data_IF_965122171090
#
_entry.id   IF_965122171090
#
_cell.length_a   1.000
_cell.length_b   1.000
_cell.length_c   1.000
_cell.angle_alpha   90.00
_cell.angle_beta   90.00
_cell.angle_gamma   90.00
#
_symmetry.space_group_name_H-M   'P 1'
#
loop_
_entity.id
_entity.type
_entity.pdbx_description
1 polymer ?
#
# COMPACT_ATOMS: atom_id res chain seq x y z
N UNK A 1 4.62 -6.38 19.54
CA UNK A 1 4.88 -5.91 18.10
C UNK A 1 4.39 -4.83 17.29
N UNK A 2 4.91 -3.99 16.22
CA UNK A 2 4.93 -2.95 16.06
C UNK A 2 3.08 -3.10 15.58
N UNK A 3 2.74 -1.90 15.23
CA UNK A 3 1.60 -1.60 14.75
C UNK A 3 1.31 -0.78 13.39
N UNK A 4 0.88 -0.56 12.82
CA UNK A 4 0.91 -0.04 11.76
C UNK A 4 0.30 1.60 12.34
N UNK A 5 -0.37 1.77 13.18
CA UNK A 5 -0.93 2.97 13.90
C UNK A 5 0.76 3.46 14.97
N UNK A 6 1.37 2.49 15.78
CA UNK A 6 2.77 2.80 16.02
C UNK A 6 3.38 3.63 15.22
N UNK A 7 3.50 2.71 14.31
CA UNK A 7 4.68 3.47 13.37
C UNK A 7 4.05 4.92 12.74
N UNK A 8 3.21 4.87 12.39
CA UNK A 8 2.07 6.50 12.22
C UNK A 8 2.43 7.68 13.27
N UNK A 9 2.28 6.78 14.50
CA UNK A 9 2.53 8.16 15.66
C UNK A 9 3.86 8.39 15.69
N UNK A 10 4.76 6.99 15.61
CA UNK A 10 6.30 7.55 16.44
C UNK A 10 7.32 7.59 15.24
N UNK A 11 7.30 7.81 13.69
CA UNK A 11 7.86 7.95 12.85
C UNK A 11 7.84 9.19 12.68
N UNK A 12 9.20 10.03 12.64
CA UNK A 12 9.02 11.31 11.70
C UNK A 12 8.45 11.29 10.20
N UNK A 13 8.95 10.27 9.46
CA UNK A 13 8.64 9.86 8.13
C UNK A 13 8.15 8.31 7.80
N UNK A 14 7.51 7.93 6.77
CA UNK A 14 7.32 7.00 6.30
C UNK A 14 7.45 6.22 5.20
N UNK A 15 8.19 5.39 4.86
CA UNK A 15 8.75 5.10 3.72
C UNK A 15 8.03 3.89 3.53
N UNK A 16 7.64 3.58 2.25
CA UNK A 16 6.94 2.42 1.85
C UNK A 16 7.39 2.04 0.32
N UNK A 17 8.55 0.33 0.90
CA UNK A 17 8.62 0.25 -0.76
C UNK A 17 7.30 -0.59 -1.71
N UNK A 18 7.31 -0.16 -2.56
CA UNK A 18 6.22 -0.06 -3.38
C UNK A 18 6.05 -1.29 -4.21
N UNK A 19 5.53 -2.12 -3.83
CA UNK A 19 5.57 -3.59 -4.52
C UNK A 19 6.98 -4.09 -4.40
N UNK A 20 7.86 -4.26 -3.09
CA UNK A 20 8.91 -4.48 -2.36
C UNK A 20 9.26 -3.17 -3.44
N UNK A 21 11.26 -3.74 -3.29
CA UNK A 21 11.90 -2.60 -4.13
C UNK A 21 12.11 -3.40 -5.89
N UNK A 22 10.75 -2.82 -6.05
CA UNK A 22 10.44 -3.16 -7.72
C UNK A 22 11.27 -2.63 -8.77
N UNK A 23 12.03 -1.86 -8.49
CA UNK A 23 13.39 -1.27 -9.09
C UNK A 23 14.63 -2.15 -9.49
N UNK A 24 14.88 -2.74 -8.10
CA UNK A 24 15.73 -3.53 -8.17
C UNK A 24 15.60 -5.50 -8.14
N UNK A 25 14.17 -5.42 -8.00
CA UNK A 25 13.91 -7.15 -8.42
C UNK A 25 12.35 -7.11 -8.50
N UNK A 26 11.80 -8.29 -9.67
CA UNK A 26 10.47 -8.27 -10.25
C UNK A 26 9.55 -7.70 -9.06
N UNK A 27 8.47 -6.89 -9.33
CA UNK A 27 7.46 -6.22 -8.32
C UNK A 27 6.64 -7.47 -8.15
N UNK A 28 6.48 -7.37 -6.77
CA UNK A 28 5.46 -8.17 -5.66
C UNK A 28 5.90 -9.75 -5.71
N UNK A 29 7.05 -9.91 -6.05
CA UNK A 29 8.03 -11.19 -5.60
C UNK A 29 8.58 -11.06 -4.62
N UNK A 30 8.97 -12.26 -4.26
CA UNK A 30 9.92 -12.28 -2.78
C UNK A 30 11.35 -12.06 -2.84
N UNK A 31 11.46 -11.78 -4.16
CA UNK A 31 13.18 -11.44 -3.91
C UNK A 31 12.78 -9.74 -4.23
N UNK A 32 12.07 -8.96 -4.60
CA UNK A 32 11.71 -7.54 -4.35
C UNK A 32 11.43 -7.56 -3.09
N UNK A 33 10.26 -8.32 -1.98
CA UNK A 33 10.27 -8.27 -0.49
C UNK A 33 11.55 -7.95 0.48
N UNK A 34 12.18 -9.15 0.19
CA UNK A 34 13.46 -9.22 0.54
C UNK A 34 14.22 -8.27 0.66
N UNK A 35 14.83 -7.38 -0.71
CA UNK A 35 15.19 -6.35 -0.64
C UNK A 35 14.64 -5.17 -0.21
N UNK A 36 13.69 -5.00 -0.35
CA UNK A 36 13.15 -3.66 0.71
C UNK A 36 13.69 -4.07 2.55
N UNK A 37 13.19 -5.22 2.52
CA UNK A 37 13.70 -5.82 3.86
C UNK A 37 15.20 -5.61 4.48
N UNK A 38 15.87 -5.96 3.39
CA UNK A 38 17.42 -5.69 3.85
C UNK A 38 18.29 -4.42 3.96
N UNK A 39 17.05 -3.67 3.13
CA UNK A 39 17.74 -2.30 2.77
C UNK A 39 17.03 -1.54 4.35
N UNK A 40 16.12 -1.94 4.94
CA UNK A 40 15.38 -1.82 6.45
C UNK A 40 14.45 -0.85 5.91
N UNK A 41 13.38 -1.09 5.16
CA UNK A 41 12.01 -1.30 5.41
C UNK A 41 11.25 -2.03 5.99
N UNK A 42 10.26 -0.59 6.73
CA UNK A 42 9.52 -1.61 7.72
C UNK A 42 7.94 -1.84 7.05
N UNK A 43 7.92 -1.06 5.99
CA UNK A 43 6.63 -0.54 5.40
C UNK A 43 6.68 -1.48 4.44
N UNK A 44 5.53 -2.68 3.61
CA UNK A 44 5.80 -2.97 2.49
C UNK A 44 4.82 -2.78 1.64
N UNK A 45 4.50 -2.43 0.40
CA UNK A 45 3.26 -2.52 -0.10
C UNK A 45 3.13 -2.84 -0.93
N UNK A 46 1.60 -3.79 -1.35
CA UNK A 46 1.66 -4.99 -2.51
C UNK A 46 0.62 -5.15 -3.01
N UNK A 47 -0.07 -5.16 -3.72
CA UNK A 47 -1.24 -5.86 -4.28
C UNK A 47 -2.04 -6.89 -4.04
N UNK A 48 -2.99 -6.85 -3.87
CA UNK A 48 -3.94 -8.18 -3.49
C UNK A 48 -4.79 -8.53 -4.29
N UNK A 49 -4.80 -9.61 -4.72
CA UNK A 49 -5.86 -10.54 -5.67
C UNK A 49 -6.12 -11.94 -5.40
N UNK A 50 -6.98 -12.82 -5.26
CA UNK A 50 -7.72 -13.97 -5.26
C UNK A 50 -7.68 -14.89 -6.19
N UNK A 51 -7.02 -16.05 -6.15
CA UNK A 51 -7.44 -17.21 -7.01
C UNK A 51 -9.15 -17.24 -7.28
N UNK A 52 -9.61 -18.13 -7.94
CA UNK A 52 -11.02 -18.57 -8.29
C UNK A 52 -11.06 -19.51 -6.68
N UNK A 53 -10.21 -20.40 -5.98
CA UNK A 53 -10.38 -21.22 -5.06
C UNK A 53 -10.23 -19.95 -3.75
N UNK A 54 -9.90 -18.94 -3.82
CA UNK A 54 -9.96 -17.97 -2.60
C UNK A 54 -8.43 -17.69 -2.04
N UNK A 55 -7.70 -18.22 -2.30
CA UNK A 55 -6.36 -18.21 -2.40
C UNK A 55 -6.10 -16.69 -2.73
N UNK A 56 -5.41 -16.16 -1.69
CA UNK A 56 -4.35 -14.84 -1.95
C UNK A 56 -3.53 -14.38 -2.42
N UNK A 57 -3.13 -13.38 -3.31
CA UNK A 57 -1.72 -13.47 -3.97
C UNK A 57 -0.90 -12.01 -4.14
N UNK A 58 0.13 -11.79 -4.08
CA UNK A 58 0.74 -10.65 -4.41
C UNK A 58 0.94 -9.94 -5.57
N UNK A 59 -0.24 -10.05 -6.20
CA UNK A 59 -0.37 -9.59 -7.79
C UNK A 59 -1.29 -8.39 -8.05
N UNK A 60 -0.18 -7.16 -8.81
CA UNK A 60 -1.38 -5.74 -9.63
C UNK A 60 -2.15 -6.33 -10.63
N UNK A 61 -1.91 -6.93 -11.97
CA UNK A 61 -2.46 -6.75 -12.71
C UNK A 61 -3.99 -8.02 -12.95
N UNK A 62 -4.82 -7.28 -13.66
CA UNK A 62 -6.43 -8.43 -13.55
C UNK A 62 -5.36 -9.73 -14.65
N UNK A 63 -5.06 -9.95 -15.39
CA UNK A 63 -4.34 -10.91 -15.93
C UNK A 63 -3.07 -11.02 -16.19
N UNK A 64 -2.34 -12.04 -16.68
CA UNK A 64 -0.86 -12.63 -16.06
C UNK A 64 -0.48 -12.24 -16.98
N UNK A 65 -0.58 -11.37 -18.18
CA UNK A 65 0.27 -11.47 -19.92
C UNK A 65 1.40 -10.28 -19.46
N UNK A 66 1.43 -9.28 -18.79
CA UNK A 66 2.66 -8.30 -18.49
C UNK A 66 4.08 -9.55 -17.63
N UNK A 67 3.42 -9.65 -16.83
CA UNK A 67 4.77 -10.73 -16.03
C UNK A 67 4.69 -12.10 -15.91
N UNK A 68 4.35 -12.94 -17.02
CA UNK A 68 4.63 -14.32 -17.17
C UNK A 68 4.08 -14.54 -18.68
N UNK A 69 3.80 -13.98 -19.32
CA UNK A 69 3.36 -13.71 -20.89
C UNK A 69 1.89 -14.67 -21.27
N UNK A 70 1.24 -14.91 -19.91
CA UNK A 70 0.25 -15.65 -19.89
C UNK A 70 -0.89 -14.78 -20.11
N UNK A 71 -2.53 -15.03 -20.96
CA UNK A 71 -3.39 -14.28 -20.97
C UNK A 71 -4.56 -14.14 -19.82
N UNK A 72 -4.72 -14.97 -19.42
CA UNK A 72 -5.37 -15.44 -18.22
C UNK A 72 -5.86 -14.63 -16.83
N UNK A 73 -6.79 -14.20 -16.80
CA UNK A 73 -7.03 -13.40 -15.36
C UNK A 73 -6.83 -14.33 -14.67
N UNK A 74 -6.11 -14.04 -13.36
CA UNK A 74 -5.59 -14.47 -12.15
C UNK A 74 -6.78 -14.93 -11.27
N UNK A 75 -7.73 -14.54 -11.47
CA UNK A 75 -9.06 -14.75 -10.76
C UNK A 75 -9.77 -16.19 -11.23
N UNK A 76 -9.73 -16.43 -12.16
CA UNK A 76 -10.45 -17.68 -13.06
C UNK A 76 -9.50 -18.74 -12.89
N UNK A 77 -8.41 -18.82 -11.95
CA UNK A 77 -7.33 -19.99 -12.41
C UNK A 77 -7.70 -20.50 -10.74
N UNK A 78 -7.36 -21.64 -10.63
CA UNK A 78 -7.20 -22.11 -9.10
C UNK A 78 -5.62 -22.05 -8.82
N UNK A 79 -5.34 -21.97 -7.22
CA UNK A 79 -4.13 -21.54 -6.49
C UNK A 79 -2.92 -22.93 -6.93
N UNK A 80 -3.54 -23.89 -7.15
CA UNK A 80 -2.39 -25.16 -7.71
C UNK A 80 -1.98 -25.16 -9.46
N UNK A 81 -2.98 -24.19 -10.09
CA UNK A 81 -2.60 -23.57 -11.56
C UNK A 81 -2.06 -22.12 -11.54
N UNK A 82 -2.12 -21.36 -10.48
CA UNK A 82 -0.99 -20.15 -10.44
C UNK A 82 -0.05 -20.40 -9.89
N UNK A 83 0.28 -21.61 -9.09
CA UNK A 83 1.58 -21.81 -7.55
C UNK A 83 2.84 -22.58 -9.07
N UNK A 84 2.23 -22.99 -10.18
CA UNK A 84 3.07 -23.20 -11.68
C UNK A 84 3.64 -22.16 -12.26
N UNK A 85 2.88 -20.64 -12.02
CA UNK A 85 3.42 -19.91 -12.93
C UNK A 85 4.54 -18.94 -12.14
N UNK A 86 5.50 -18.10 -13.11
CA UNK A 86 6.42 -17.89 -12.95
C UNK A 86 6.67 -16.17 -13.44
N UNK A 87 7.11 -15.38 -12.13
CA UNK A 87 7.02 -13.93 -12.92
C UNK A 87 8.48 -13.66 -13.29
N UNK A 88 8.61 -13.29 -14.82
CA UNK A 88 9.88 -12.96 -15.15
C UNK A 88 11.12 -14.79 -15.67
N UNK A 89 9.87 -15.69 -15.40
CA UNK A 89 10.47 -16.88 -15.63
C UNK A 89 11.07 -17.56 -14.66
N UNK A 90 11.31 -16.61 -13.63
CA UNK A 90 11.87 -17.32 -12.64
C UNK A 90 11.42 -17.35 -11.16
N UNK A 91 10.47 -16.28 -10.63
CA UNK A 91 10.37 -16.33 -9.36
C UNK A 91 8.62 -16.30 -9.41
N UNK A 92 8.21 -17.15 -8.47
CA UNK A 92 7.37 -17.61 -8.11
C UNK A 92 5.98 -16.29 -7.68
N UNK A 93 4.97 -16.44 -8.09
CA UNK A 93 3.72 -15.46 -7.39
C UNK A 93 3.55 -15.86 -5.90
N UNK A 94 3.63 -14.43 -5.24
CA UNK A 94 4.33 -15.09 -3.75
C UNK A 94 2.10 -14.74 -3.09
N UNK A 95 2.51 -15.90 -2.46
CA UNK A 95 1.37 -15.81 -1.45
C UNK A 95 1.12 -14.88 -0.55
N UNK A 96 0.03 -14.17 -0.13
CA UNK A 96 -0.27 -13.15 0.83
C UNK A 96 0.12 -13.82 2.42
N UNK A 97 -0.22 -14.68 2.73
CA UNK A 97 -0.19 -15.47 3.61
C UNK A 97 1.51 -15.77 4.08
N UNK A 98 2.27 -16.48 2.84
CA UNK A 98 3.28 -16.53 3.16
C UNK A 98 4.57 -15.23 3.61
N UNK A 99 3.86 -14.42 2.89
CA UNK A 99 3.89 -12.71 3.27
C UNK A 99 4.85 -12.25 4.74
N UNK A 100 3.35 -12.32 5.09
CA UNK A 100 3.23 -12.23 6.55
C UNK A 100 4.08 -12.90 7.49
N UNK A 101 4.20 -14.45 6.98
CA UNK A 101 5.65 -15.30 7.95
C UNK A 101 6.48 -15.24 7.95
N UNK A 102 7.14 -14.79 6.36
CA UNK A 102 8.47 -14.44 5.80
C UNK A 102 8.65 -13.31 6.87
N UNK A 103 7.99 -11.92 6.99
CA UNK A 103 8.46 -10.80 7.11
C UNK A 103 7.53 -9.98 8.96
N UNK A 104 8.04 -11.18 9.70
CA UNK A 104 7.13 -10.99 10.88
C UNK A 104 7.18 -9.12 11.45
N UNK A 105 8.43 -8.74 11.68
CA UNK A 105 9.14 -7.73 11.41
C UNK A 105 8.61 -6.46 11.18
N UNK A 106 7.56 -6.53 9.62
CA UNK A 106 6.87 -5.94 8.99
C UNK A 106 5.56 -5.20 9.36
N UNK A 107 5.42 -4.02 8.25
CA UNK A 107 3.42 -3.86 8.23
C UNK A 107 3.63 -3.95 7.15
N UNK A 108 2.39 -3.92 6.68
CA UNK A 108 1.81 -4.05 5.41
C UNK A 108 0.77 -3.15 5.03
N UNK A 109 1.18 -3.05 3.58
CA UNK A 109 -0.21 -1.40 2.88
C UNK A 109 -0.65 -2.56 1.23
N UNK A 110 -1.83 -3.26 1.87
CA UNK A 110 -2.10 -3.79 0.93
C UNK A 110 -3.51 -2.93 0.30
N UNK A 111 -3.22 -2.93 -1.22
CA UNK A 111 -4.20 -2.46 -2.02
C UNK A 111 -5.25 -3.52 -2.35
N UNK A 112 -6.11 -3.98 -2.10
CA UNK A 112 -7.31 -4.62 -2.30
C UNK A 112 -7.61 -4.27 -3.82
N UNK A 113 -7.38 -5.40 -4.68
CA UNK A 113 -7.69 -4.72 -6.71
C UNK A 113 -9.18 -4.97 -6.65
N UNK A 114 -9.38 -6.10 -6.66
CA UNK A 114 -10.95 -6.81 -6.85
C UNK A 114 -12.01 -6.57 -5.76
N UNK A 115 -13.26 -7.04 -6.04
CA UNK A 115 -14.23 -7.32 -5.00
C UNK A 115 -14.23 -8.78 -4.68
N UNK A 116 -13.50 -9.75 -5.37
CA UNK A 116 -13.12 -11.22 -4.99
C UNK A 116 -12.62 -11.13 -4.02
N UNK A 117 -11.28 -10.77 -3.78
CA UNK A 117 -10.25 -10.50 -3.21
C UNK A 117 -10.44 -10.43 -1.60
N UNK A 118 -12.03 -9.47 -1.04
CA UNK A 118 -12.28 -9.11 0.07
C UNK A 118 -12.41 -9.94 1.07
N UNK A 119 -13.41 -11.02 1.07
CA UNK A 119 -13.84 -12.09 1.52
C UNK A 119 -12.68 -12.73 2.54
N UNK A 120 -11.56 -13.53 1.47
CA UNK A 120 -10.66 -13.84 1.35
C UNK A 120 -9.53 -13.23 2.46
N UNK A 121 -9.48 -11.82 2.07
CA UNK A 121 -8.56 -10.90 3.14
C UNK A 121 -9.12 -10.76 3.84
N UNK A 122 -10.01 -10.38 4.35
CA UNK A 122 -11.25 -10.72 5.66
C UNK A 122 -10.57 -11.42 6.75
N UNK A 123 -10.85 -12.56 6.06
CA UNK A 123 -10.72 -13.71 6.84
C UNK A 123 -9.16 -14.31 7.19
N UNK A 124 -8.30 -13.74 6.29
CA UNK A 124 -6.87 -14.27 6.27
C UNK A 124 -6.37 -13.64 7.68
N UNK A 125 -6.77 -11.80 7.59
CA UNK A 125 -6.19 -11.09 8.49
C UNK A 125 -6.37 -11.25 9.36
N UNK A 126 -7.74 -11.91 9.82
CA UNK A 126 -8.31 -11.94 11.20
C UNK A 126 -7.96 -13.62 11.83
N UNK A 127 -7.88 -14.51 11.19
CA UNK A 127 -7.23 -16.06 11.29
C UNK A 127 -5.38 -15.76 11.80
N UNK A 128 -4.76 -14.84 10.72
CA UNK A 128 -3.16 -14.91 10.94
C UNK A 128 -3.23 -13.62 12.63
N UNK A 129 -4.54 -12.83 12.79
CA UNK A 129 -3.91 -11.84 13.97
C UNK A 129 -3.08 -10.79 13.64
N UNK A 130 -3.46 -10.28 12.24
CA UNK A 130 -2.53 -9.04 11.63
C UNK A 130 -2.95 -8.07 11.89
N UNK A 131 -4.14 -7.71 11.97
CA UNK A 131 -4.92 -6.44 11.79
C UNK A 131 -4.21 -5.30 12.41
N UNK A 132 -3.19 -5.67 13.30
CA UNK A 132 -2.60 -4.28 13.69
C UNK A 132 -1.08 -4.41 12.67
N UNK A 133 -0.47 -5.03 11.82
CA UNK A 133 -0.01 -5.09 10.85
C UNK A 133 -0.48 -4.18 9.96
N UNK A 134 -1.87 -4.54 9.75
CA UNK A 134 -2.05 -3.99 8.09
C UNK A 134 -2.40 -2.64 7.92
N UNK A 135 -2.57 -1.96 6.72
CA UNK A 135 -3.44 -0.94 6.12
C UNK A 135 -3.61 -1.62 4.74
N UNK A 136 -5.02 -1.08 4.59
CA UNK A 136 -5.76 -0.96 3.62
C UNK A 136 -5.75 -0.36 2.51
N UNK A 137 -5.47 -0.34 1.48
CA UNK A 137 -5.71 0.70 0.35
C UNK A 137 -6.90 0.17 -0.69
N UNK A 138 -7.51 0.70 -1.46
CA UNK A 138 -7.72 0.44 -2.60
C UNK A 138 -8.48 1.62 -3.36
N UNK A 139 -8.50 1.41 -4.62
CA UNK A 139 -9.21 2.55 -5.35
C UNK A 139 -10.62 2.63 -5.11
N UNK A 140 -11.39 1.53 -5.02
CA UNK A 140 -12.58 1.41 -4.35
C UNK A 140 -13.19 1.98 -2.75
N UNK A 141 -13.65 2.94 -2.50
CA UNK A 141 -14.14 3.22 -1.24
C UNK A 141 -14.86 1.97 -0.93
N UNK A 142 -15.72 1.77 -1.55
CA UNK A 142 -17.02 0.47 -0.85
C UNK A 142 -16.17 -0.69 -0.40
N UNK A 143 -14.83 -0.83 -0.76
CA UNK A 143 -14.61 -2.07 -0.64
C UNK A 143 -13.38 -2.07 0.61
N UNK A 144 -13.09 -0.47 0.65
CA UNK A 144 -12.51 -0.26 1.99
C UNK A 144 -14.01 -0.12 3.55
N UNK A 145 -15.14 0.44 3.08
CA UNK A 145 -15.74 0.56 3.79
C UNK A 145 -16.60 -0.85 4.37
N UNK A 146 -16.49 -2.29 3.59
CA UNK A 146 -16.52 -3.57 3.86
C UNK A 146 -15.34 -3.93 4.19
N UNK A 147 -14.33 -3.83 4.07
CA UNK A 147 -12.99 -4.60 4.62
C UNK A 147 -13.71 -3.82 6.58
N UNK A 148 -13.34 -2.17 6.61
CA UNK A 148 -13.01 -1.80 7.56
C UNK A 148 -14.87 -2.71 8.67
N UNK A 149 -15.84 -1.92 7.74
CA UNK A 149 -17.03 -2.93 8.84
C UNK A 149 -16.78 -4.55 8.98
N UNK A 150 -16.43 -5.11 8.70
CA UNK A 150 -16.13 -6.63 8.88
C UNK A 150 -15.09 -6.92 10.06
N UNK A 151 -13.95 -5.94 9.59
CA UNK A 151 -12.66 -6.27 10.88
C UNK A 151 -13.28 -5.51 12.16
N UNK A 152 -13.84 -4.59 11.91
CA UNK A 152 -14.39 -3.86 13.12
C UNK A 152 -13.67 -2.22 13.59
N UNK A 153 -14.22 -1.46 13.54
CA UNK A 153 -13.87 -0.16 14.02
C UNK A 153 -12.24 -0.34 14.84
N UNK A 154 -11.30 0.22 13.61
CA UNK A 154 -10.17 0.20 14.35
C UNK A 154 -9.18 -0.41 14.69
N UNK A 155 -9.61 -1.95 14.19
CA UNK A 155 -9.21 -3.41 13.84
C UNK A 155 -7.78 -3.20 13.11
N UNK A 156 -7.70 -2.25 12.27
CA UNK A 156 -6.62 -2.34 11.35
C UNK A 156 -6.55 -0.62 10.95
N UNK A 157 -5.73 -0.52 10.16
CA UNK A 157 -5.85 0.94 9.35
C UNK A 157 -5.88 0.71 7.90
N UNK A 158 -6.45 2.11 7.08
CA UNK A 158 -7.21 2.37 6.41
C UNK A 158 -6.53 3.46 5.74
N UNK A 159 -6.66 3.75 4.34
CA UNK A 159 -6.62 4.95 3.65
C UNK A 159 -7.83 5.06 2.90
N UNK A 160 -7.45 6.39 2.27
CA UNK A 160 -9.18 6.34 1.15
C UNK A 160 -9.28 5.79 -0.45
N UNK A 161 -10.24 5.55 -0.69
CA UNK A 161 -10.47 5.04 -2.20
C UNK A 161 -10.48 6.67 -2.92
N UNK A 162 -10.81 6.16 -4.32
CA UNK A 162 -10.90 7.74 -4.98
C UNK A 162 -11.92 8.65 -4.90
N UNK A 163 -13.32 7.85 -4.57
CA UNK A 163 -14.66 8.44 -3.92
C UNK A 163 -14.45 9.27 -2.47
N UNK A 164 -13.43 8.44 -1.37
CA UNK A 164 -13.21 8.92 -0.52
C UNK A 164 -11.99 10.23 -0.93
N UNK A 165 -11.39 10.00 -1.32
CA UNK A 165 -10.13 11.18 -1.91
C UNK A 165 -10.72 12.27 -2.53
N UNK A 166 -11.65 12.34 -3.11
CA UNK A 166 -12.56 13.28 -3.62
C UNK A 166 -13.72 14.12 -2.66
N UNK A 167 -14.22 13.54 -1.92
CA UNK A 167 -15.05 13.62 -1.34
C UNK A 167 -14.17 14.54 -0.08
N UNK A 168 -12.99 14.29 0.35
CA UNK A 168 -11.61 14.86 1.06
C UNK A 168 -12.00 16.61 0.67
N UNK A 169 -11.06 16.34 -0.85
CA UNK A 169 -11.07 17.15 -1.10
C UNK A 169 -11.53 18.82 -1.28
N UNK A 170 -13.18 18.04 -1.81
CA UNK A 170 -14.15 19.00 -1.68
C UNK A 170 -14.43 19.71 -0.32
N UNK A 171 -14.52 18.71 0.70
CA UNK A 171 -14.32 19.27 1.93
C UNK A 171 -13.61 20.15 2.50
N UNK A 172 -12.40 20.15 1.79
CA UNK A 172 -11.19 21.34 1.97
C UNK A 172 -11.50 22.39 1.66
N UNK A 173 -12.17 22.47 0.07
CA UNK A 173 -12.52 23.50 -0.61
C UNK A 173 -13.67 23.91 0.17
N UNK A 174 -14.67 23.74 0.49
CA UNK A 174 -15.49 23.89 1.39
C UNK A 174 -15.33 24.60 2.26
N UNK A 175 -13.96 24.51 2.96
CA UNK A 175 -13.66 24.75 4.27
C UNK A 175 -14.66 23.56 5.82
N UNK A 176 -14.84 22.95 5.10
CA UNK A 176 -15.76 21.73 6.49
C UNK A 176 -14.63 21.04 7.08
N UNK A 177 -14.89 21.18 8.15
CA UNK A 177 -14.13 19.79 8.60
C UNK A 177 -15.75 18.33 8.78
N UNK A 178 -14.70 17.54 8.71
CA UNK A 178 -15.45 15.88 8.53
C UNK A 178 -15.25 14.97 9.42
N UNK A 179 -15.94 13.84 9.92
CA UNK A 179 -14.99 12.81 10.65
C UNK A 179 -14.81 12.12 9.61
N UNK A 180 -13.48 11.49 10.16
CA UNK A 180 -13.12 10.05 9.14
C UNK A 180 -12.76 9.03 9.52
N UNK A 181 -12.31 7.74 9.37
CA UNK A 181 -12.31 6.81 9.86
C UNK A 181 -10.70 6.11 9.29
N UNK A 182 -10.54 6.39 7.95
CA UNK A 182 -8.93 6.89 7.64
C UNK A 182 -7.99 7.72 8.72
N UNK A 183 -6.60 6.90 8.95
CA UNK A 183 -5.54 7.36 9.48
C UNK A 183 -4.99 7.93 8.66
N UNK A 184 -4.96 7.69 7.39
CA UNK A 184 -3.55 8.15 6.34
C UNK A 184 -4.54 8.36 5.01
N UNK A 185 -3.83 9.61 4.46
CA UNK A 185 -4.69 9.66 2.88
C UNK A 185 -3.13 9.87 1.84
N UNK A 186 -3.61 8.73 0.86
CA UNK A 186 -2.57 8.33 0.23
C UNK A 186 -3.09 8.44 -1.45
N UNK A 187 -1.98 9.84 -1.90
CA UNK A 187 -2.10 10.35 -3.08
C UNK A 187 -0.93 9.95 -4.13
N UNK A 188 -1.55 10.17 -5.34
CA UNK A 188 -0.80 10.18 -6.31
C UNK A 188 0.02 11.73 -6.75
N UNK A 189 1.06 11.87 -6.89
CA UNK A 189 1.34 13.30 -6.79
C UNK A 189 0.57 14.11 -8.22
N UNK A 190 0.06 13.63 -9.00
CA UNK A 190 -1.38 14.82 -9.31
C UNK A 190 -2.62 13.49 -9.51
N UNK A 191 -3.83 14.10 -10.10
CA UNK A 191 -5.38 13.31 -10.19
C UNK A 191 -5.75 14.33 -11.23
N UNK A 192 -5.87 14.01 -12.51
CA UNK A 192 -6.09 14.70 -13.56
C UNK A 192 -5.99 16.01 -13.59
N UNK A 193 -4.99 16.29 -13.12
CA UNK A 193 -4.11 17.64 -13.55
C UNK A 193 -4.10 18.49 -12.40
N UNK A 194 -5.15 17.98 -10.90
CA UNK A 194 -4.85 18.73 -9.93
C UNK A 194 -4.05 17.87 -8.71
N UNK A 195 -2.94 18.79 -8.35
CA UNK A 195 -2.49 18.61 -7.05
C UNK A 195 -2.95 18.57 -5.93
N UNK A 196 -3.12 17.59 -5.53
CA UNK A 196 -4.19 17.20 -4.30
C UNK A 196 -2.76 17.42 -2.60
N UNK A 197 -1.62 17.46 -3.33
CA UNK A 197 -0.67 17.66 -2.41
C UNK A 197 0.25 18.94 -2.64
N UNK A 198 -0.33 19.89 -1.26
CA UNK A 198 0.21 21.29 -1.16
C UNK A 198 0.30 21.63 0.06
N UNK A 199 0.87 22.71 0.74
CA UNK A 199 1.02 23.35 2.00
C UNK A 199 -0.56 23.52 2.24
N UNK A 200 -1.53 23.59 1.81
CA UNK A 200 -2.78 24.26 2.51
C UNK A 200 -3.75 23.01 2.74
N UNK A 201 -3.63 22.06 1.59
CA UNK A 201 -4.65 20.77 1.96
C UNK A 201 -3.58 19.79 2.61
N UNK A 202 -2.30 19.82 3.12
CA UNK A 202 -1.41 19.18 4.08
C UNK A 202 -1.72 19.42 5.65
N UNK A 203 -2.15 21.19 5.68
CA UNK A 203 -2.70 21.39 6.84
C UNK A 203 -4.02 21.32 7.02
N UNK A 204 -5.02 20.91 6.02
CA UNK A 204 -6.55 20.63 6.56
C UNK A 204 -6.35 18.90 6.96
N UNK A 205 -5.69 18.23 6.01
CA UNK A 205 -5.21 16.66 6.24
C UNK A 205 -5.02 16.47 7.72
N UNK A 206 -3.73 17.54 8.20
CA UNK A 206 -3.06 16.77 9.82
C UNK A 206 -4.73 17.79 10.80
N UNK A 207 -4.87 18.31 9.96
CA UNK A 207 -6.51 19.25 11.36
C UNK A 207 -7.28 17.63 11.38
N UNK A 208 -7.73 17.14 10.53
CA UNK A 208 -8.57 15.63 10.49
C UNK A 208 -7.62 15.08 11.41
N UNK A 209 -6.35 15.05 11.21
CA UNK A 209 -5.23 13.59 12.41
C UNK A 209 -4.64 12.60 10.92
N UNK A 210 -4.79 13.20 9.90
CA UNK A 210 -4.36 12.26 8.61
C UNK A 210 -3.06 12.38 8.37
N UNK A 211 -2.20 10.92 8.40
CA UNK A 211 -0.94 10.86 8.31
C UNK A 211 -1.27 11.17 6.67
N UNK A 212 -0.33 12.12 5.51
CA UNK A 212 -0.10 12.43 4.15
C UNK A 212 0.62 11.31 3.23
N UNK A 213 0.61 10.09 2.38
CA UNK A 213 1.63 9.51 2.36
C UNK A 213 1.32 10.19 0.77
N UNK A 214 2.55 10.15 -0.47
CA UNK A 214 2.96 10.05 -1.70
C UNK A 214 3.10 8.82 -1.70
N UNK A 215 1.99 8.16 -3.32
CA UNK A 215 2.87 7.19 -4.34
C UNK A 215 2.80 7.92 -5.94
N UNK A 216 3.72 7.44 -7.12
CA UNK A 216 4.81 6.71 -6.81
C UNK A 216 6.00 7.41 -6.85
N UNK A 217 7.04 8.15 -6.01
CA UNK A 217 7.98 8.93 -6.31
C UNK A 217 9.20 8.20 -7.11
N UNK A 218 9.83 8.22 -7.78
CA UNK A 218 11.26 7.85 -8.06
C UNK A 218 12.17 8.74 -8.27
N UNK A 219 11.76 10.07 -8.11
CA UNK A 219 12.79 10.94 -8.19
C UNK A 219 13.50 11.49 -7.42
N UNK A 220 14.76 11.74 -7.04
CA UNK A 220 15.14 12.27 -5.87
C UNK A 220 14.91 14.15 -5.54
N UNK A 221 14.93 14.51 -7.19
CA UNK A 221 14.53 15.97 -6.18
C UNK A 221 12.96 15.99 -6.25
N UNK A 222 11.99 15.15 -6.28
CA UNK A 222 10.94 14.99 -6.17
C UNK A 222 10.64 14.30 -4.99
N UNK A 223 11.48 13.71 -4.58
CA UNK A 223 11.38 13.29 -2.74
C UNK A 223 11.53 14.46 -2.05
N UNK A 224 12.82 15.05 -2.20
CA UNK A 224 13.18 16.29 -1.49
C UNK A 224 12.14 17.00 -1.61
N UNK A 225 11.20 17.43 -2.38
CA UNK A 225 10.60 18.44 -2.65
C UNK A 225 9.18 18.06 -1.87
N UNK A 226 8.85 16.82 -1.81
CA UNK A 226 7.87 16.02 -0.74
C UNK A 226 8.00 16.60 1.01
N UNK A 227 9.17 15.94 0.87
CA UNK A 227 10.31 15.95 1.87
C UNK A 227 9.88 17.44 2.81
N UNK A 228 10.46 18.97 1.81
CA UNK A 228 10.22 19.80 2.41
C UNK A 228 8.54 20.87 2.60
N UNK A 229 7.98 19.52 1.47
CA UNK A 229 6.67 20.32 1.75
C UNK A 229 5.54 19.83 2.92
N UNK A 230 6.57 18.36 3.77
CA UNK A 230 5.99 17.94 5.06
C UNK A 230 5.23 16.83 4.46
N UNK A 231 5.17 16.28 3.39
CA UNK A 231 4.25 15.01 3.60
C UNK A 231 4.95 13.98 4.72
N UNK A 232 4.22 13.10 5.04
CA UNK A 232 4.23 12.07 5.75
C UNK A 232 5.26 10.85 5.57
N UNK A 233 4.90 10.34 4.09
CA UNK A 233 5.59 9.42 3.85
C UNK A 233 5.71 9.25 2.22
N UNK A 234 6.61 8.78 1.77
CA UNK A 234 6.54 8.10 0.38
C UNK A 234 6.51 6.76 0.24
N UNK A 235 5.75 6.32 -0.94
CA UNK A 235 5.93 5.29 -1.64
C UNK A 235 6.70 5.40 -3.04
N UNK A 236 7.73 4.21 -3.06
CA UNK A 236 8.70 4.46 -4.31
C UNK A 236 9.02 3.33 -4.59
N UNK A 237 9.50 2.90 -5.88
CA UNK A 237 9.93 1.60 -6.59
C UNK A 237 11.43 1.85 -6.47
N UNK A 238 12.07 3.03 -6.08
CA UNK A 238 13.85 3.19 -5.87
C UNK A 238 14.16 3.29 -4.46
N UNK A 239 13.92 1.73 -3.76
CA UNK A 239 14.36 2.05 -2.17
C UNK A 239 15.74 2.41 -1.75
N UNK A 240 16.75 2.02 -3.24
CA UNK A 240 17.69 2.94 -2.42
C UNK A 240 17.97 4.49 -2.21
N UNK A 241 17.29 4.73 -3.69
CA UNK A 241 17.13 6.45 -3.59
C UNK A 241 16.57 6.84 -2.70
N UNK A 242 15.50 6.63 -2.24
CA UNK A 242 14.41 6.88 -1.27
C UNK A 242 15.36 6.93 0.43
N UNK A 243 16.15 5.67 0.63
CA UNK A 243 16.65 5.61 1.66
C UNK A 243 17.96 6.61 1.42
N UNK A 244 18.85 6.99 1.04
CA UNK A 244 20.00 7.80 0.80
C UNK A 244 18.91 9.04 0.61
N UNK A 245 18.18 9.69 0.58
CA UNK A 245 17.62 10.89 0.82
C UNK A 245 16.93 11.01 2.04
N UNK A 246 16.43 10.07 2.71
CA UNK A 246 16.13 10.20 3.52
C UNK A 246 17.12 10.29 4.91
N UNK A 247 18.26 9.66 4.63
CA UNK A 247 19.32 9.26 5.52
C UNK A 247 20.00 10.91 5.40
N UNK A 248 20.07 11.58 3.88
CA UNK A 248 20.75 12.83 3.89
C UNK A 248 19.91 14.02 4.94
N UNK A 249 18.59 13.88 4.70
CA UNK A 249 17.77 14.71 5.82
C UNK A 249 17.60 14.41 7.51
N UNK A 250 17.86 13.15 7.73
CA UNK A 250 18.05 12.72 9.17
C UNK A 250 16.42 11.73 9.65
N UNK A 251 16.13 11.38 8.62
CA UNK A 251 14.66 10.80 8.46
C UNK A 251 14.60 9.06 8.24
N UNK A 252 16.29 9.07 8.31
CA UNK A 252 16.12 7.26 8.48
C UNK A 252 16.13 6.69 10.13
#
# INVERSE_FOLDING_TARGET
MLSFADLIKQSRFLPFAHRGASKLAPENTFAAFQVAYDLGFKIIETDVRASADGVLYCFHDEDLSRMSGNSQQLEKLNSDQIDVLRVDDSHPIPKLQDLYEAFPDCCFNLDAKSWHCVDPLVDLVKRMNVEQRTCFGSFSQARLDVISDRLGDGAAAQSFGTRGAVKLYLNYLMRRRIEVRAICAQFPLQHFGVSLVNANTLDYYRSLGLKTHVWTVNEADEMQRLIDLGVDGIMTDDCELLKAVLVKNRLW
#
